data_IF_558038906933
#
_entry.id   IF_558038906933
#
_cell.length_a   1.000
_cell.length_b   1.000
_cell.length_c   1.000
_cell.angle_alpha   90.00
_cell.angle_beta   90.00
_cell.angle_gamma   90.00
#
_symmetry.space_group_name_H-M   'P 1'
#
loop_
_entity.id
_entity.type
_entity.pdbx_description
1 polymer ?
#
# COMPACT_ATOMS: atom_id res chain seq x y z
N UNK A 1 -54.25 -14.08 -3.81
CA UNK A 1 -53.68 -14.93 -2.90
C UNK A 1 -53.15 -14.35 -1.14
N UNK A 2 -53.05 -15.07 -0.35
CA UNK A 2 -53.43 -14.87 0.97
C UNK A 2 -51.71 -14.28 1.28
N UNK A 3 -51.51 -13.29 1.93
CA UNK A 3 -50.45 -12.69 2.91
C UNK A 3 -50.24 -13.80 4.07
N UNK A 4 -49.11 -14.51 4.47
CA UNK A 4 -49.00 -14.66 5.45
C UNK A 4 -48.17 -13.91 6.43
N UNK A 5 -48.66 -13.61 7.69
CA UNK A 5 -47.98 -12.93 8.90
C UNK A 5 -46.27 -13.95 9.54
N UNK A 6 -45.41 -13.62 9.44
CA UNK A 6 -44.33 -14.72 10.22
C UNK A 6 -44.28 -13.62 11.63
N UNK A 7 -44.66 -14.35 12.60
CA UNK A 7 -44.57 -14.16 14.13
C UNK A 7 -43.09 -14.53 14.63
N UNK A 8 -42.39 -13.21 15.10
CA UNK A 8 -41.36 -13.33 15.48
C UNK A 8 -41.52 -13.60 17.24
N UNK A 9 -41.22 -14.83 17.55
CA UNK A 9 -41.17 -15.57 18.82
C UNK A 9 -39.64 -15.23 19.51
N UNK A 10 -40.15 -13.66 20.72
CA UNK A 10 -39.38 -13.57 21.34
C UNK A 10 -38.57 -14.54 22.66
N UNK A 11 -37.19 -14.92 22.35
CA UNK A 11 -37.04 -15.91 23.71
C UNK A 11 -36.47 -15.44 24.67
N UNK A 12 -36.44 -14.56 25.57
CA UNK A 12 -35.91 -14.17 27.16
C UNK A 12 -35.14 -15.34 27.50
N UNK A 13 -34.15 -15.12 27.46
CA UNK A 13 -33.13 -15.91 28.41
C UNK A 13 -32.77 -15.18 29.40
N UNK A 14 -33.20 -15.17 31.10
CA UNK A 14 -32.73 -15.51 32.39
C UNK A 14 -31.20 -16.13 32.25
N UNK A 15 -30.48 -14.71 32.96
CA UNK A 15 -29.34 -14.97 33.39
C UNK A 15 -29.51 -14.90 34.90
N UNK A 16 -28.96 -15.83 35.22
CA UNK A 16 -29.29 -16.32 36.73
C UNK A 16 -27.42 -16.04 37.40
N UNK A 17 -27.24 -15.32 38.37
CA UNK A 17 -26.14 -14.57 38.75
C UNK A 17 -26.22 -15.49 40.08
N UNK A 18 -24.61 -16.07 40.16
CA UNK A 18 -24.21 -16.78 41.24
C UNK A 18 -22.37 -16.04 41.87
N UNK A 19 -23.00 -14.89 42.90
CA UNK A 19 -21.47 -14.91 43.12
C UNK A 19 -20.43 -15.60 43.85
N UNK A 20 -19.73 -15.91 44.00
CA UNK A 20 -18.94 -16.80 45.00
C UNK A 20 -17.79 -15.80 45.43
N UNK A 21 -17.54 -15.39 46.64
CA UNK A 21 -16.62 -14.63 47.06
C UNK A 21 -15.67 -15.62 47.56
N UNK A 22 -13.89 -15.31 47.23
CA UNK A 22 -13.04 -16.61 48.50
C UNK A 22 -11.82 -15.63 48.12
N UNK A 23 -11.13 -14.82 49.16
CA UNK A 23 -9.99 -14.33 48.95
C UNK A 23 -9.13 -15.61 49.43
N UNK A 24 -8.19 -14.87 48.66
CA UNK A 24 -6.69 -15.59 49.91
C UNK A 24 -5.11 -14.45 49.42
N UNK A 25 -4.71 -13.89 50.14
CA UNK A 25 -3.62 -13.59 50.65
C UNK A 25 -2.33 -13.97 50.07
N UNK A 26 -1.01 -13.52 50.13
CA UNK A 26 0.39 -13.35 50.13
C UNK A 26 0.90 -14.31 48.95
N UNK A 27 2.03 -14.04 48.82
CA UNK A 27 3.46 -12.91 49.30
C UNK A 27 4.36 -12.54 48.08
N UNK A 28 4.67 -11.67 47.78
CA UNK A 28 6.16 -11.09 47.05
C UNK A 28 7.22 -12.01 47.09
N UNK A 29 7.57 -12.18 46.21
CA UNK A 29 8.99 -12.54 45.29
C UNK A 29 9.66 -11.99 44.54
N UNK A 30 10.13 -10.55 45.26
CA UNK A 30 10.88 -9.86 44.28
C UNK A 30 12.18 -10.86 43.71
N UNK A 31 12.27 -10.79 42.34
CA UNK A 31 13.16 -11.51 41.32
C UNK A 31 13.97 -10.72 40.76
N UNK A 32 14.83 -9.64 40.93
CA UNK A 32 16.38 -9.38 40.40
C UNK A 32 16.68 -10.32 38.94
N UNK A 33 15.92 -10.23 38.35
CA UNK A 33 16.61 -10.97 36.77
C UNK A 33 18.17 -9.87 36.60
N UNK A 34 19.33 -10.37 35.96
CA UNK A 34 20.57 -9.83 35.62
C UNK A 34 19.92 -9.36 34.12
N UNK A 35 20.61 -7.81 34.28
CA UNK A 35 20.92 -7.06 33.30
C UNK A 35 21.96 -7.71 32.19
N UNK A 36 21.37 -8.40 31.17
CA UNK A 36 22.38 -8.69 30.26
C UNK A 36 22.77 -7.31 29.04
N UNK A 37 24.03 -7.07 29.57
CA UNK A 37 24.64 -5.46 28.37
C UNK A 37 25.11 -6.68 26.92
N UNK A 38 23.92 -6.09 26.15
CA UNK A 38 24.47 -5.90 24.75
C UNK A 38 25.45 -5.21 24.44
N UNK A 39 26.81 -5.60 23.41
CA UNK A 39 27.87 -4.64 23.04
C UNK A 39 27.48 -3.57 21.59
N UNK A 40 27.84 -2.59 22.39
CA UNK A 40 27.62 -1.40 21.35
C UNK A 40 28.71 -1.36 20.30
N UNK A 41 28.20 -2.00 19.51
CA UNK A 41 29.40 -1.53 18.06
C UNK A 41 29.17 -0.29 17.69
N UNK A 42 30.15 0.50 17.70
CA UNK A 42 29.83 1.89 17.16
C UNK A 42 30.80 2.25 15.52
N UNK A 43 29.99 2.79 15.02
CA UNK A 43 30.95 2.79 13.60
C UNK A 43 30.25 4.50 13.04
N UNK A 44 30.97 5.38 13.52
CA UNK A 44 30.60 6.65 12.98
C UNK A 44 31.31 6.76 11.48
N UNK A 45 30.29 7.65 10.90
CA UNK A 45 30.80 8.21 9.44
C UNK A 45 29.90 8.64 8.93
N UNK A 46 30.22 9.97 9.86
CA UNK A 46 28.81 11.39 9.20
C UNK A 46 29.89 11.80 7.93
N UNK A 47 28.95 11.87 6.55
CA UNK A 47 29.11 12.79 5.59
C UNK A 47 27.36 13.76 5.85
N UNK A 48 27.91 14.70 6.27
CA UNK A 48 27.11 16.14 5.64
C UNK A 48 27.00 16.43 4.58
N UNK A 49 26.09 15.97 3.94
CA UNK A 49 25.46 17.77 3.04
C UNK A 49 24.21 17.87 2.92
N UNK A 50 23.70 19.01 2.82
CA UNK A 50 22.38 19.79 3.57
C UNK A 50 20.79 19.84 2.90
N UNK A 51 20.09 19.73 3.68
CA UNK A 51 18.75 20.56 3.20
C UNK A 51 18.08 19.42 2.62
N UNK A 52 17.23 18.94 3.73
CA UNK A 52 16.23 18.13 3.43
C UNK A 52 15.62 17.22 4.28
N UNK A 53 14.54 18.03 5.38
CA UNK A 53 13.91 16.96 6.59
C UNK A 53 13.97 15.15 6.02
N UNK A 54 15.30 14.83 6.53
CA UNK A 54 15.24 13.16 6.35
C UNK A 54 14.17 12.80 7.54
N UNK A 55 13.07 12.20 6.71
CA UNK A 55 12.22 11.25 7.25
C UNK A 55 12.70 10.01 6.86
N UNK A 56 13.76 9.79 8.04
CA UNK A 56 14.32 8.83 8.24
C UNK A 56 13.35 7.34 9.01
N UNK A 57 12.94 6.10 8.37
CA UNK A 57 12.18 5.21 8.73
C UNK A 57 11.06 4.87 8.04
N UNK A 58 10.38 5.30 6.91
CA UNK A 58 9.31 5.61 6.29
C UNK A 58 9.06 4.87 5.55
N UNK A 59 10.47 4.75 5.17
CA UNK A 59 10.67 4.27 3.43
C UNK A 59 11.43 3.13 3.44
N UNK A 60 10.79 2.23 4.06
CA UNK A 60 11.71 0.25 4.12
C UNK A 60 11.12 -0.33 3.16
N UNK A 61 10.98 0.03 2.13
CA UNK A 61 9.97 -1.67 1.27
C UNK A 61 10.78 -2.56 0.72
N UNK A 62 10.32 -3.76 0.42
CA UNK A 62 11.15 -5.24 0.30
C UNK A 62 11.20 -4.79 -1.28
N UNK A 63 12.14 -4.88 -2.16
CA UNK A 63 11.84 -5.02 -3.20
C UNK A 63 12.07 -6.68 -3.86
N UNK A 64 10.67 -7.09 -4.43
CA UNK A 64 10.34 -8.86 -4.86
C UNK A 64 10.57 -9.00 -6.24
N UNK A 65 11.17 -10.27 -6.63
CA UNK A 65 11.54 -10.49 -7.43
C UNK A 65 10.93 -12.29 -8.19
N UNK A 66 9.99 -12.63 -7.33
CA UNK A 66 9.61 -13.81 -7.42
C UNK A 66 8.74 -14.01 -8.58
N UNK A 67 8.10 -13.01 -8.83
CA UNK A 67 6.77 -12.63 -9.93
C UNK A 67 7.17 -12.39 -11.41
N UNK A 68 8.86 -12.35 -11.03
CA UNK A 68 9.17 -11.41 -12.98
C UNK A 68 8.90 -12.38 -13.65
N UNK A 69 8.47 -11.77 -15.14
CA UNK A 69 7.67 -12.43 -15.90
C UNK A 69 5.97 -12.68 -15.84
N UNK A 70 5.71 -13.36 -14.91
CA UNK A 70 4.43 -12.95 -15.01
C UNK A 70 3.46 -11.71 -15.51
N UNK A 71 2.63 -12.05 -16.63
CA UNK A 71 1.75 -10.87 -17.22
C UNK A 71 1.02 -10.18 -16.02
N UNK A 72 0.67 -8.57 -16.15
CA UNK A 72 -0.43 -7.82 -16.00
C UNK A 72 -1.70 -8.63 -16.05
N UNK A 73 -2.46 -8.93 -15.03
CA UNK A 73 -3.83 -9.48 -15.22
C UNK A 73 -4.84 -8.35 -15.83
N UNK A 74 -5.64 -9.30 -16.55
CA UNK A 74 -6.23 -8.24 -17.38
C UNK A 74 -7.98 -7.61 -16.67
N UNK A 75 -8.02 -6.42 -15.99
CA UNK A 75 -8.81 -5.96 -15.94
C UNK A 75 -9.07 -4.59 -16.19
N UNK A 76 -10.32 -4.16 -15.61
CA UNK A 76 -10.99 -3.14 -15.80
C UNK A 76 -11.21 -1.91 -14.72
N UNK A 77 -10.65 -1.04 -14.55
CA UNK A 77 -10.81 0.43 -13.63
C UNK A 77 -11.34 1.62 -14.09
N UNK A 78 -12.13 1.96 -13.26
CA UNK A 78 -12.73 3.25 -13.24
C UNK A 78 -11.77 4.53 -12.36
N UNK A 79 -12.14 5.55 -13.45
CA UNK A 79 -11.60 7.09 -11.99
C UNK A 79 -13.17 7.28 -11.75
N UNK A 80 -12.57 8.34 -10.45
CA UNK A 80 -13.70 9.06 -9.75
C UNK A 80 -14.71 9.99 -10.93
N UNK A 81 -14.20 10.30 -12.41
CA UNK A 81 -15.06 10.76 -13.47
C UNK A 81 -16.07 9.90 -14.14
N UNK A 82 -15.38 8.74 -13.99
CA UNK A 82 -16.08 7.24 -14.83
C UNK A 82 -15.47 7.01 -16.34
N UNK A 83 -14.02 7.39 -15.79
CA UNK A 83 -13.09 7.10 -17.29
C UNK A 83 -12.99 5.89 -16.99
N UNK A 84 -12.53 4.81 -17.51
CA UNK A 84 -12.51 3.36 -17.99
C UNK A 84 -11.15 3.61 -18.27
N UNK A 85 -10.23 2.42 -17.83
CA UNK A 85 -9.05 2.03 -18.19
C UNK A 85 -8.72 0.31 -17.89
N UNK A 86 -8.52 0.05 -19.15
CA UNK A 86 -8.31 -1.33 -18.67
C UNK A 86 -6.80 -1.57 -19.04
N UNK A 87 -5.93 -2.98 -18.24
CA UNK A 87 -4.89 -3.31 -18.43
C UNK A 87 -4.45 -3.97 -19.42
N UNK A 88 -4.88 -4.25 -20.30
CA UNK A 88 -5.04 -5.16 -21.33
C UNK A 88 -4.39 -3.76 -22.80
N UNK A 89 -4.88 -2.78 -22.36
CA UNK A 89 -4.78 -1.32 -23.20
C UNK A 89 -3.27 -0.69 -22.57
N UNK A 90 -2.62 -1.16 -21.99
CA UNK A 90 -1.23 -0.71 -20.78
C UNK A 90 -0.18 -1.06 -22.57
N UNK A 91 0.43 -2.64 -23.44
CA UNK A 91 0.91 -2.41 -23.56
C UNK A 91 1.84 -1.63 -24.44
N UNK A 92 3.07 -1.66 -24.52
CA UNK A 92 3.81 -0.65 -25.36
C UNK A 92 4.77 0.45 -24.88
N UNK A 93 4.71 0.44 -23.74
CA UNK A 93 5.23 0.91 -22.62
C UNK A 93 5.46 0.62 -21.50
N UNK A 94 6.87 0.90 -20.53
CA UNK A 94 6.84 0.29 -19.06
C UNK A 94 5.32 1.11 -18.04
N UNK A 95 4.92 0.38 -17.00
CA UNK A 95 3.97 0.98 -16.43
C UNK A 95 4.55 0.35 -15.02
N UNK A 96 4.32 1.89 -14.23
CA UNK A 96 4.24 1.45 -12.65
C UNK A 96 2.77 1.65 -11.97
N UNK A 97 2.66 0.63 -11.49
CA UNK A 97 1.60 0.44 -10.96
C UNK A 97 1.64 0.37 -9.47
N UNK A 98 1.35 1.40 -8.47
CA UNK A 98 1.02 1.40 -7.35
C UNK A 98 -0.37 1.44 -6.42
N UNK A 99 -0.55 0.21 -5.54
CA UNK A 99 -1.81 0.06 -4.94
C UNK A 99 -1.66 1.04 -3.31
N UNK A 100 -2.64 1.62 -3.40
CA UNK A 100 -2.41 2.60 -2.20
C UNK A 100 -3.68 2.89 -1.92
N UNK A 101 -4.29 3.43 -0.17
CA UNK A 101 -5.69 4.08 -0.14
C UNK A 101 -5.60 5.37 0.63
N UNK A 102 -6.67 6.23 0.46
CA UNK A 102 -6.41 7.25 1.48
C UNK A 102 -6.18 6.91 2.96
N UNK A 103 -6.77 6.02 3.72
CA UNK A 103 -6.33 5.68 4.76
C UNK A 103 -4.79 5.16 5.27
N UNK A 104 -4.00 4.74 4.10
CA UNK A 104 -2.49 4.32 4.41
C UNK A 104 -1.92 5.99 4.61
N UNK A 105 -1.44 5.90 5.58
CA UNK A 105 -0.75 7.31 5.54
C UNK A 105 0.82 7.30 4.82
N UNK A 106 1.84 5.74 5.16
CA UNK A 106 3.01 5.83 3.98
C UNK A 106 2.20 5.99 2.35
N UNK A 107 1.36 5.31 2.54
CA UNK A 107 0.76 5.67 0.80
C UNK A 107 0.66 6.78 0.35
N UNK A 108 -0.19 7.52 0.62
CA UNK A 108 -0.12 9.24 0.62
C UNK A 108 0.76 9.57 0.76
N UNK A 109 2.14 9.43 1.54
CA UNK A 109 2.88 10.49 1.99
C UNK A 109 3.97 9.90 0.65
N UNK A 110 4.10 8.88 -0.12
CA UNK A 110 4.77 8.52 -1.43
C UNK A 110 4.40 9.13 -2.49
N UNK A 111 2.77 9.47 -2.71
CA UNK A 111 2.04 10.10 -4.11
C UNK A 111 2.67 11.02 -4.66
N UNK A 112 3.45 12.07 -3.68
CA UNK A 112 3.63 13.50 -4.20
C UNK A 112 5.41 12.83 -5.43
N UNK A 113 5.99 11.70 -4.91
CA UNK A 113 6.75 11.44 -5.36
C UNK A 113 6.60 10.99 -6.57
N UNK A 114 5.83 9.91 -6.23
CA UNK A 114 5.53 9.19 -7.76
C UNK A 114 4.80 10.31 -9.12
N UNK A 115 4.19 11.29 -8.83
CA UNK A 115 3.90 12.10 -9.45
C UNK A 115 4.97 12.92 -10.03
N UNK A 116 6.07 13.58 -9.09
CA UNK A 116 7.52 14.01 -9.44
C UNK A 116 7.92 12.69 -10.69
N UNK A 117 7.98 11.78 -10.20
CA UNK A 117 8.64 10.15 -10.92
C UNK A 117 7.79 10.16 -12.54
N UNK A 118 6.29 10.52 -12.36
CA UNK A 118 5.85 10.33 -13.71
C UNK A 118 5.80 11.35 -14.46
N UNK A 119 6.20 12.84 -13.84
CA UNK A 119 6.70 14.20 -14.68
C UNK A 119 7.68 13.67 -15.10
N UNK A 120 9.04 13.04 -14.88
CA UNK A 120 10.23 13.08 -14.66
C UNK A 120 10.53 12.55 -15.97
N UNK A 121 9.60 10.85 -15.89
CA UNK A 121 9.83 10.18 -17.04
C UNK A 121 8.52 9.95 -17.71
N UNK A 122 8.10 11.27 -18.26
CA UNK A 122 6.95 11.37 -18.69
C UNK A 122 7.32 10.66 -20.92
N UNK A 123 6.44 10.28 -21.55
CA UNK A 123 6.51 9.86 -22.68
C UNK A 123 7.50 8.06 -22.40
N UNK A 124 7.69 7.68 -21.66
CA UNK A 124 8.91 6.65 -21.29
C UNK A 124 7.80 5.65 -20.23
N UNK A 125 7.93 6.02 -18.69
CA UNK A 125 7.03 5.45 -17.98
C UNK A 125 5.55 6.10 -17.62
N UNK A 126 4.64 5.00 -17.25
CA UNK A 126 3.06 5.13 -17.49
C UNK A 126 3.06 4.97 -15.77
N UNK A 127 2.95 5.74 -15.06
CA UNK A 127 2.76 5.65 -13.19
C UNK A 127 0.81 5.92 -12.88
N UNK A 128 0.62 4.76 -12.70
CA UNK A 128 -0.95 4.09 -12.28
C UNK A 128 -1.09 4.29 -10.83
N UNK A 129 -1.66 4.81 -10.00
CA UNK A 129 -2.11 5.10 -8.79
C UNK A 129 -3.56 4.15 -8.78
N UNK A 130 -3.58 3.04 -7.99
CA UNK A 130 -5.14 2.27 -8.65
C UNK A 130 -5.35 2.22 -6.70
N UNK A 131 -6.68 3.07 -6.15
CA UNK A 131 -6.90 3.14 -4.95
C UNK A 131 -7.95 2.16 -4.64
N UNK A 132 -7.51 1.31 -3.20
CA UNK A 132 -7.97 0.25 -2.40
C UNK A 132 -9.26 0.26 -1.43
N UNK A 133 -9.65 1.95 -1.20
CA UNK A 133 -10.74 2.94 -1.66
C UNK A 133 -11.99 1.82 -1.06
N UNK A 134 -12.71 0.88 -0.58
CA UNK A 134 -13.58 0.07 -1.02
C UNK A 134 -14.74 0.85 -0.91
N UNK A 135 -15.93 1.26 -1.59
CA UNK A 135 -17.29 1.60 -1.49
C UNK A 135 -16.61 3.52 -1.29
N UNK A 136 -15.84 4.18 -1.42
CA UNK A 136 -15.64 5.41 -0.64
C UNK A 136 -14.90 6.42 -2.17
N UNK A 137 -15.38 6.36 -2.94
CA UNK A 137 -14.32 7.30 -4.48
C UNK A 137 -14.41 8.97 -4.32
N UNK A 138 -15.16 9.56 -3.16
CA UNK A 138 -15.38 10.63 -2.60
C UNK A 138 -14.12 10.79 -1.73
N UNK A 139 -14.10 10.13 -1.14
CA UNK A 139 -12.51 10.18 -0.33
C UNK A 139 -11.09 10.63 -1.09
N UNK A 140 -11.07 9.51 -2.05
CA UNK A 140 -10.34 9.38 -3.14
C UNK A 140 -10.10 10.67 -4.02
N UNK A 141 -11.31 11.31 -4.57
CA UNK A 141 -11.61 12.42 -5.39
C UNK A 141 -11.04 13.68 -4.25
N UNK A 142 -11.85 13.75 -3.27
CA UNK A 142 -11.46 14.98 -1.74
C UNK A 142 -9.88 15.21 -1.75
N UNK A 143 -9.18 14.17 -1.79
CA UNK A 143 -7.63 13.72 -1.65
C UNK A 143 -7.13 14.33 -3.01
N UNK A 144 -7.31 14.24 -4.27
CA UNK A 144 -6.95 14.99 -5.34
C UNK A 144 -7.08 15.58 -5.91
N UNK A 145 -7.98 16.43 -5.16
CA UNK A 145 -8.24 17.85 -5.29
C UNK A 145 -7.79 18.66 -4.33
N UNK A 146 -7.58 18.26 -3.15
CA UNK A 146 -6.53 18.90 -2.13
C UNK A 146 -5.01 18.20 -2.63
N UNK A 147 -4.22 17.61 -3.34
CA UNK A 147 -3.47 17.60 -3.52
C UNK A 147 -2.85 17.83 -4.70
N UNK A 148 -3.78 18.10 -5.89
CA UNK A 148 -3.70 18.66 -7.16
C UNK A 148 -2.62 18.10 -8.04
N UNK A 149 -2.16 16.73 -8.34
CA UNK A 149 -1.34 16.29 -8.42
C UNK A 149 -1.51 16.51 -10.25
N UNK A 150 -0.29 16.77 -10.45
CA UNK A 150 -0.12 17.11 -12.12
C UNK A 150 0.22 15.76 -13.22
N UNK A 151 0.03 14.75 -12.94
CA UNK A 151 0.27 13.26 -13.73
C UNK A 151 -0.15 12.55 -12.73
N UNK A 152 -0.89 12.34 -11.87
CA UNK A 152 -1.66 10.94 -11.28
C UNK A 152 -2.87 11.20 -11.44
N UNK A 153 -3.70 9.87 -12.16
CA UNK A 153 -5.21 10.11 -12.20
C UNK A 153 -5.68 9.09 -10.76
N UNK A 154 -6.80 9.19 -10.78
CA UNK A 154 -7.57 8.98 -9.39
C UNK A 154 -8.76 7.37 -9.55
N UNK A 155 -7.29 6.24 -10.37
CA UNK A 155 -7.84 5.03 -10.55
C UNK A 155 -8.45 4.37 -8.98
N UNK A 156 -9.73 3.37 -9.39
CA UNK A 156 -10.20 3.22 -8.35
C UNK A 156 -10.42 1.66 -8.73
N UNK A 157 -10.45 0.66 -7.38
CA UNK A 157 -10.09 -0.55 -7.23
C UNK A 157 -10.86 -1.36 -6.84
N UNK A 158 -12.77 -1.00 -6.33
CA UNK A 158 -13.38 -0.69 -5.46
C UNK A 158 -14.12 -2.29 -5.27
N UNK A 159 -13.14 -3.68 -5.75
CA UNK A 159 -13.58 -5.08 -5.49
C UNK A 159 -12.27 -6.06 -5.22
N UNK A 160 -11.35 -4.41 -4.51
CA UNK A 160 -9.89 -4.91 -4.40
C UNK A 160 -9.25 -6.29 -5.69
N UNK A 161 -9.68 -6.30 -6.76
CA UNK A 161 -9.39 -7.62 -7.59
C UNK A 161 -7.80 -7.35 -7.91
N UNK A 162 -7.37 -6.42 -8.18
CA UNK A 162 -5.90 -6.32 -7.93
C UNK A 162 -4.90 -6.42 -6.90
N UNK A 163 -5.80 -6.19 -5.63
CA UNK A 163 -4.99 -6.33 -4.72
C UNK A 163 -4.95 -7.94 -4.10
N UNK A 164 -6.22 -8.93 -4.15
CA UNK A 164 -6.31 -10.13 -4.52
C UNK A 164 -5.40 -10.92 -5.49
N UNK A 165 -5.19 -10.50 -6.42
CA UNK A 165 -4.37 -10.89 -7.50
C UNK A 165 -2.31 -10.61 -7.19
N UNK A 166 -2.20 -9.16 -6.26
CA UNK A 166 -0.48 -9.53 -6.14
C UNK A 166 -0.70 -10.05 -4.62
N UNK A 167 -1.69 -10.65 -3.91
CA UNK A 167 -1.55 -11.15 -2.82
C UNK A 167 -0.22 -11.29 -1.59
N UNK A 168 -0.35 -9.53 -1.38
CA UNK A 168 0.88 -8.94 -0.50
C UNK A 168 0.55 -8.75 0.65
N UNK A 169 -0.44 -8.63 1.17
CA UNK A 169 -1.09 -8.23 2.57
C UNK A 169 -1.00 -7.22 2.93
N UNK A 170 0.05 -6.38 1.98
CA UNK A 170 0.18 -4.72 2.52
C UNK A 170 0.20 -3.91 1.47
N UNK A 171 -0.05 -2.47 1.80
CA UNK A 171 -0.01 -1.37 1.32
C UNK A 171 1.35 -0.21 2.08
N UNK A 172 1.30 0.40 1.16
CA UNK A 172 1.51 0.20 -0.41
C UNK A 172 2.31 -0.86 -1.16
N UNK A 173 1.68 -1.42 -2.20
CA UNK A 173 2.71 -2.23 -3.38
C UNK A 173 2.82 -1.69 -4.42
N UNK A 174 3.41 -1.78 -4.80
CA UNK A 174 4.07 -1.01 -6.67
C UNK A 174 5.01 -2.14 -6.82
N UNK A 175 4.04 -2.63 -8.40
CA UNK A 175 4.61 -3.27 -9.20
C UNK A 175 4.88 -2.92 -10.93
N UNK A 176 6.17 -2.91 -11.02
CA UNK A 176 6.64 -2.90 -12.23
C UNK A 176 6.77 -3.41 -13.50
N UNK A 177 5.71 -3.10 -14.49
CA UNK A 177 5.86 -4.08 -15.72
C UNK A 177 6.60 -3.32 -16.95
N UNK A 178 7.15 -3.90 -17.94
CA UNK A 178 7.71 -3.93 -18.91
C UNK A 178 6.92 -3.49 -20.17
N UNK A 179 7.19 -2.85 -21.23
CA UNK A 179 6.76 -2.58 -22.51
C UNK A 179 5.54 -4.11 -23.02
N UNK A 180 5.66 -5.03 -22.67
CA UNK A 180 4.82 -6.31 -23.03
C UNK A 180 4.00 -6.83 -22.00
N UNK A 181 3.83 -6.05 -21.03
CA UNK A 181 2.94 -5.88 -19.79
C UNK A 181 3.55 -6.99 -18.70
N UNK A 182 4.98 -7.27 -18.46
CA UNK A 182 5.25 -8.56 -17.74
C UNK A 182 5.91 -7.72 -16.87
N UNK A 183 5.62 -8.61 -15.17
CA UNK A 183 5.97 -8.07 -14.36
C UNK A 183 7.82 -7.96 -14.18
N UNK A 184 8.73 -6.96 -14.10
CA UNK A 184 9.66 -6.96 -13.47
C UNK A 184 10.17 -7.24 -12.29
N UNK A 185 9.55 -6.41 -11.48
CA UNK A 185 9.55 -6.82 -10.28
C UNK A 185 8.86 -5.91 -9.69
N UNK A 186 8.43 -6.09 -7.92
CA UNK A 186 7.79 -5.45 -7.14
C UNK A 186 8.43 -4.95 -5.73
N UNK A 187 7.86 -3.81 -5.42
CA UNK A 187 7.83 -3.15 -3.38
C UNK A 187 7.25 -3.42 -3.15
N UNK A 188 6.94 -3.79 -1.80
CA UNK A 188 6.51 -4.32 -0.91
C UNK A 188 6.48 -3.58 0.05
N UNK A 189 5.80 -2.23 0.57
CA UNK A 189 6.08 -1.12 1.42
C UNK A 189 6.30 0.12 1.09
N UNK A 190 6.40 0.59 1.49
CA UNK A 190 6.47 1.99 1.37
C UNK A 190 7.84 2.71 0.22
N UNK A 191 8.57 3.64 -0.69
CA UNK A 191 9.81 3.81 -1.01
C UNK A 191 9.81 4.76 -1.61
N UNK A 192 11.32 5.73 -1.38
CA UNK A 192 11.35 6.78 -1.80
C UNK A 192 11.27 6.82 -3.34
N UNK A 193 10.32 7.34 -4.04
CA UNK A 193 10.46 7.03 -5.45
C UNK A 193 11.08 8.41 -5.95
N UNK A 194 11.84 9.15 -5.24
CA UNK A 194 12.78 10.58 -5.58
C UNK A 194 14.53 10.14 -5.80
N UNK A 195 14.62 9.30 -5.03
CA UNK A 195 15.99 9.03 -4.99
C UNK A 195 17.08 8.13 -5.97
N UNK A 196 17.87 8.14 -6.03
CA UNK A 196 19.00 7.43 -7.03
C UNK A 196 18.64 5.77 -6.95
N UNK A 197 18.42 5.37 -6.03
CA UNK A 197 17.79 3.82 -6.09
C UNK A 197 16.75 3.55 -6.78
N UNK A 198 15.98 4.61 -6.94
CA UNK A 198 14.24 4.49 -7.93
C UNK A 198 14.85 4.55 -9.31
N UNK A 199 16.32 5.42 -10.25
CA UNK A 199 16.53 5.55 -10.87
C UNK A 199 17.29 3.62 -11.38
N UNK A 200 18.13 3.98 -10.42
CA UNK A 200 18.82 2.26 -10.78
C UNK A 200 17.68 1.00 -11.04
N UNK A 201 16.65 1.43 -10.37
CA UNK A 201 16.00 -0.13 -10.83
C UNK A 201 15.05 0.01 -11.71
N UNK A 202 14.89 1.37 -11.88
CA UNK A 202 14.10 1.82 -13.20
C UNK A 202 14.70 1.46 -14.78
N UNK A 203 16.58 1.34 -14.64
CA UNK A 203 17.28 1.91 -15.61
C UNK A 203 17.10 1.04 -16.56
N UNK A 204 17.12 -0.56 -16.33
CA UNK A 204 17.24 -1.57 -17.58
C UNK A 204 15.46 -1.13 -18.12
N UNK A 205 14.63 -1.73 -17.49
CA UNK A 205 13.25 -1.52 -18.36
C UNK A 205 13.29 -0.38 -18.88
N UNK A 206 13.61 1.29 -18.68
CA UNK A 206 13.21 2.16 -19.44
C UNK A 206 14.04 1.94 -20.63
N UNK A 207 15.66 1.33 -20.12
CA UNK A 207 16.55 0.99 -21.74
C UNK A 207 15.77 0.24 -22.77
N UNK A 208 14.99 -0.81 -22.39
CA UNK A 208 13.93 -1.70 -23.09
C UNK A 208 14.91 -3.11 -23.07
N UNK A 209 15.53 -3.07 -22.23
CA UNK A 209 16.48 -4.70 -21.46
C UNK A 209 15.56 -5.41 -21.03
#
# INVERSE_FOLDING_TARGET
LPVIPVIFRSSKVLILSATLAAGLTLAGCDRKSPETAQPQSGGENAAKDGSGGEIKGEFNGTLDISKRGEAIPDLTFSDTGGKTLRTADLKGKPVLVNLWATWCGPCVLEMPMLDQLATKEDGKLRVLTISQDMGQPEKVKALFAEKKFARLEPWLDPKNDLGFHYNTGLLPTTVLYDKDGKEVWRMIGAHDWSGPRTDALLADTLAGK
#
